data_IF_264416130364
#
_entry.id   IF_264416130364
#
_cell.length_a   1.000
_cell.length_b   1.000
_cell.length_c   1.000
_cell.angle_alpha   90.00
_cell.angle_beta   90.00
_cell.angle_gamma   90.00
#
_symmetry.space_group_name_H-M   'P 1'
#
loop_
_entity.id
_entity.type
_entity.pdbx_description
1 polymer ?
#
# COMPACT_ATOMS: atom_id res chain seq x y z
N UNK A 1 6.97 -16.65 6.62
CA UNK A 1 7.20 -15.17 6.23
C UNK A 1 7.12 -14.03 6.87
N UNK A 2 8.24 -12.86 7.42
CA UNK A 2 8.17 -12.19 8.26
C UNK A 2 8.31 -10.57 7.84
N UNK A 3 7.63 -9.37 7.99
CA UNK A 3 7.65 -8.29 7.03
C UNK A 3 8.11 -7.24 7.97
N UNK A 4 9.12 -7.62 8.67
CA UNK A 4 10.02 -7.16 9.46
C UNK A 4 9.13 -7.13 11.13
N UNK A 5 10.05 -6.48 12.13
CA UNK A 5 8.86 -6.93 13.66
C UNK A 5 7.59 -6.17 13.94
N UNK A 6 7.41 -5.24 13.16
CA UNK A 6 6.39 -4.04 13.13
C UNK A 6 5.33 -5.10 12.99
N UNK A 7 5.35 -5.65 11.99
CA UNK A 7 4.35 -6.99 11.35
C UNK A 7 4.14 -8.36 12.33
N UNK A 8 4.86 -8.46 13.42
CA UNK A 8 4.76 -9.56 13.90
C UNK A 8 3.01 -9.35 15.45
N UNK A 9 2.32 -9.28 14.53
CA UNK A 9 1.08 -8.63 15.51
C UNK A 9 0.23 -10.16 16.06
N UNK A 10 0.61 -11.23 15.15
CA UNK A 10 -0.13 -12.40 15.46
C UNK A 10 -0.31 -13.07 16.77
N UNK A 11 -0.92 -13.39 17.68
CA UNK A 11 -0.93 -14.14 19.16
C UNK A 11 -1.30 -15.64 18.86
N UNK A 12 -2.47 -15.27 18.02
CA UNK A 12 -3.39 -16.40 18.11
C UNK A 12 -4.62 -16.57 17.08
N UNK A 13 -4.36 -17.28 16.97
CA UNK A 13 -5.66 -17.44 15.04
C UNK A 13 -6.53 -18.75 15.51
N UNK A 14 -7.85 -19.00 15.48
CA UNK A 14 -8.19 -20.03 15.62
C UNK A 14 -9.48 -20.32 14.48
N UNK A 15 -9.98 -20.78 13.27
CA UNK A 15 -10.29 -21.60 12.18
C UNK A 15 -11.50 -22.14 12.25
N UNK A 16 -12.64 -22.13 11.82
CA UNK A 16 -13.99 -22.58 11.68
C UNK A 16 -13.93 -22.72 9.90
N UNK A 17 -15.34 -23.39 9.72
CA UNK A 17 -15.85 -23.12 8.73
C UNK A 17 -16.43 -22.25 8.45
N UNK A 18 -15.16 -21.44 7.18
CA UNK A 18 -15.47 -20.14 6.52
C UNK A 18 -15.69 -18.83 7.08
N UNK A 19 -15.16 -19.19 8.66
CA UNK A 19 -14.43 -17.68 9.71
C UNK A 19 -13.46 -18.22 10.23
N UNK A 20 -12.55 -16.83 10.58
CA UNK A 20 -11.19 -17.00 10.66
C UNK A 20 -10.85 -15.92 11.81
N UNK A 21 -10.84 -16.19 13.55
CA UNK A 21 -10.93 -15.37 14.30
C UNK A 21 -8.89 -15.15 14.69
N UNK A 22 -8.95 -14.09 15.10
CA UNK A 22 -7.52 -13.75 15.21
C UNK A 22 -7.07 -12.80 16.31
N UNK A 23 -6.41 -13.21 17.68
CA UNK A 23 -5.92 -12.09 18.21
C UNK A 23 -4.78 -11.69 18.05
N UNK A 24 -4.58 -10.18 17.99
CA UNK A 24 -3.66 -9.46 17.31
C UNK A 24 -3.13 -8.48 18.78
N UNK A 25 -2.15 -8.34 18.57
CA UNK A 25 -1.02 -7.22 19.57
C UNK A 25 0.14 -6.73 18.65
N UNK A 26 0.10 -5.28 19.02
CA UNK A 26 1.25 -4.62 18.20
C UNK A 26 2.33 -4.77 19.27
N UNK A 27 3.95 -5.25 18.79
CA UNK A 27 4.81 -5.98 19.29
C UNK A 27 5.62 -4.61 19.97
N UNK A 28 6.19 -4.69 21.16
CA UNK A 28 6.98 -3.83 22.17
C UNK A 28 8.42 -3.75 21.17
N UNK A 29 8.73 -2.56 20.50
CA UNK A 29 8.64 -1.30 21.23
C UNK A 29 7.57 -0.28 20.61
N UNK A 30 6.65 -0.55 19.71
CA UNK A 30 5.92 0.21 18.97
C UNK A 30 4.22 0.46 19.54
N UNK A 31 4.29 -0.19 20.62
CA UNK A 31 2.97 -0.11 21.60
C UNK A 31 2.45 1.51 21.32
N UNK A 32 3.42 2.67 21.30
CA UNK A 32 3.08 3.78 21.83
C UNK A 32 2.62 4.80 20.74
N UNK A 33 3.48 3.94 19.35
CA UNK A 33 2.87 4.27 18.09
C UNK A 33 1.60 4.37 17.92
N UNK A 34 0.89 3.45 18.42
CA UNK A 34 -0.27 2.98 18.56
C UNK A 34 -1.55 4.58 19.11
N UNK A 35 -1.07 4.82 20.03
CA UNK A 35 -1.49 6.45 20.66
C UNK A 35 -1.60 7.24 19.97
N UNK A 36 -0.44 7.59 19.09
CA UNK A 36 -0.43 8.62 18.01
C UNK A 36 -0.93 8.29 16.98
N UNK A 37 -1.29 7.29 16.34
CA UNK A 37 -2.30 6.66 15.27
C UNK A 37 -3.52 5.71 15.09
N UNK A 38 -4.41 6.95 15.69
CA UNK A 38 -5.52 5.95 16.59
C UNK A 38 -5.96 4.90 15.17
N UNK A 39 -5.48 4.95 13.80
CA UNK A 39 -5.12 3.66 12.91
C UNK A 39 -4.32 3.45 12.99
N UNK A 40 -3.82 2.28 13.49
CA UNK A 40 -1.94 1.91 13.33
C UNK A 40 -1.98 1.03 11.71
N UNK A 41 -0.81 0.88 10.94
CA UNK A 41 -1.36 0.75 9.44
C UNK A 41 -0.80 -0.94 9.31
N UNK A 42 0.68 -1.26 10.15
CA UNK A 42 0.80 -2.64 10.13
C UNK A 42 -0.18 -3.49 10.60
N UNK A 43 -0.71 -2.56 11.92
CA UNK A 43 -2.16 -3.83 12.81
C UNK A 43 -3.15 -3.86 11.90
N UNK A 44 -3.46 -2.73 10.93
CA UNK A 44 -4.65 -2.77 10.07
C UNK A 44 -4.35 -4.28 9.04
N UNK A 45 -3.31 -4.03 8.32
CA UNK A 45 -2.78 -4.75 7.35
C UNK A 45 -2.64 -6.44 7.96
N UNK A 46 -2.06 -6.31 9.08
CA UNK A 46 -2.18 -8.31 9.82
C UNK A 46 -3.96 -8.13 9.66
N UNK A 47 -4.26 -7.05 10.81
CA UNK A 47 -5.94 -7.38 10.92
C UNK A 47 -6.74 -8.18 9.50
N UNK A 48 -6.44 -7.09 8.63
CA UNK A 48 -7.23 -7.70 7.16
C UNK A 48 -6.33 -8.64 6.57
N UNK A 49 -5.27 -8.84 6.31
CA UNK A 49 -4.50 -9.84 5.59
C UNK A 49 -4.09 -11.20 6.37
N UNK A 50 -3.93 -11.53 7.40
CA UNK A 50 -3.71 -12.55 8.21
C UNK A 50 -4.30 -13.71 7.98
N UNK A 51 -5.29 -13.84 6.92
CA UNK A 51 -6.03 -14.80 6.64
C UNK A 51 -4.65 -15.47 5.53
N UNK A 52 -4.51 -14.64 4.89
CA UNK A 52 -3.03 -14.88 3.72
C UNK A 52 -1.81 -15.56 4.04
N UNK A 53 -1.37 -15.17 5.21
CA UNK A 53 -0.30 -15.21 5.93
C UNK A 53 -0.41 -16.95 6.72
N UNK A 54 -1.50 -17.29 6.87
CA UNK A 54 -1.38 -18.37 8.11
C UNK A 54 -2.57 -19.42 7.89
N UNK A 55 -3.04 -19.33 6.64
CA UNK A 55 -4.17 -20.46 6.28
C UNK A 55 -3.74 -20.33 4.77
N UNK A 56 -3.64 -19.72 4.08
CA UNK A 56 -3.49 -19.58 2.71
C UNK A 56 -1.27 -19.71 2.14
N UNK A 57 -0.91 -20.97 1.34
CA UNK A 57 0.36 -20.55 0.72
C UNK A 57 0.62 -19.65 -0.18
N UNK A 58 -0.40 -18.83 -0.72
CA UNK A 58 0.32 -17.84 -1.82
C UNK A 58 -0.41 -16.21 -1.33
N UNK A 59 0.79 -15.53 -1.33
CA UNK A 59 0.61 -14.19 -0.73
C UNK A 59 -0.67 -13.54 -1.92
N UNK A 60 -2.09 -13.17 -0.81
CA UNK A 60 -2.77 -12.31 -1.23
C UNK A 60 -3.20 -11.03 -1.04
N UNK A 61 -3.31 -10.26 -2.07
CA UNK A 61 -3.26 -8.41 -1.94
C UNK A 61 -4.91 -7.88 -2.01
N UNK A 62 -4.48 -7.24 -1.18
CA UNK A 62 -6.29 -6.84 -1.31
C UNK A 62 -6.28 -5.04 -2.86
N UNK A 63 -6.93 -5.61 -2.99
CA UNK A 63 -7.72 -5.21 -4.24
C UNK A 63 -9.07 -4.48 -4.46
N UNK A 64 -10.04 -4.63 -3.72
CA UNK A 64 -11.20 -3.54 -3.32
C UNK A 64 -11.65 -3.87 -1.76
N UNK A 65 -12.47 -3.09 -2.02
CA UNK A 65 -13.87 -3.18 -0.36
C UNK A 65 -15.38 -2.32 -0.90
N UNK A 66 -16.22 -2.76 -0.44
CA UNK A 66 -17.07 -2.23 -0.98
C UNK A 66 -17.64 -1.05 0.30
N UNK A 67 -17.30 -1.08 1.96
CA UNK A 67 -17.53 0.12 2.98
C UNK A 67 -16.51 -0.37 3.99
N UNK A 68 -16.42 0.93 4.36
CA UNK A 68 -15.28 0.63 6.02
C UNK A 68 -16.05 1.59 6.58
N UNK A 69 -16.04 1.27 7.64
CA UNK A 69 -16.99 1.81 9.02
C UNK A 69 -16.24 1.83 10.18
N UNK A 70 -15.81 2.87 10.61
CA UNK A 70 -14.38 3.03 11.79
C UNK A 70 -15.29 3.87 12.66
N UNK A 71 -15.68 3.23 14.10
CA UNK A 71 -16.26 3.35 15.45
C UNK A 71 -15.32 3.95 16.24
N UNK A 72 -14.26 3.40 16.53
CA UNK A 72 -13.20 4.46 17.11
C UNK A 72 -11.83 4.20 16.75
N UNK A 73 -10.53 4.65 17.85
CA UNK A 73 -9.58 3.89 17.71
C UNK A 73 -9.07 2.78 17.92
N UNK A 74 -7.99 1.96 16.76
CA UNK A 74 -7.14 0.42 17.46
C UNK A 74 -6.47 0.95 18.97
N UNK A 75 -6.97 0.16 19.80
CA UNK A 75 -6.26 0.10 20.62
C UNK A 75 -4.92 -1.02 20.36
N UNK A 76 -3.68 -0.83 21.29
CA UNK A 76 -2.22 -1.85 21.04
C UNK A 76 -2.99 -4.06 20.52
N UNK A 77 -4.35 -3.54 21.36
CA UNK A 77 -4.38 -5.75 21.12
C UNK A 77 -5.95 -5.16 20.71
N UNK A 78 -6.18 -5.88 19.49
CA UNK A 78 -7.61 -6.37 19.35
C UNK A 78 -7.87 -7.47 18.60
N UNK A 79 -9.13 -7.74 18.33
CA UNK A 79 -9.28 -9.16 18.03
C UNK A 79 -9.74 -8.44 16.62
N UNK A 80 -9.81 -9.48 15.24
CA UNK A 80 -10.16 -9.66 13.96
C UNK A 80 -10.91 -10.75 14.21
N UNK A 81 -12.11 -10.28 13.46
CA UNK A 81 -13.15 -11.66 12.73
C UNK A 81 -13.39 -11.49 11.54
N UNK A 82 -12.63 -12.49 10.62
CA UNK A 82 -13.04 -12.59 9.23
C UNK A 82 -13.78 -13.73 8.80
N UNK A 83 -15.64 -13.27 7.98
CA UNK A 83 -16.66 -13.98 7.36
C UNK A 83 -15.47 -14.06 6.06
N UNK A 84 -15.54 -15.32 5.44
CA UNK A 84 -15.63 -15.60 3.99
C UNK A 84 -16.78 -15.19 3.44
N UNK A 85 -16.98 -14.72 2.46
CA UNK A 85 -18.22 -14.98 1.87
C UNK A 85 -18.08 -16.07 0.51
N UNK A 86 -19.13 -16.92 0.66
CA UNK A 86 -19.64 -17.99 -0.11
C UNK A 86 -19.14 -17.43 -1.43
N UNK A 87 -18.43 -17.57 -2.67
CA UNK A 87 -18.05 -17.76 -3.51
C UNK A 87 -19.24 -17.31 -4.53
N UNK A 88 -19.52 -16.47 -5.40
CA UNK A 88 -21.11 -16.60 -6.23
C UNK A 88 -20.16 -17.71 -7.20
N UNK A 89 -20.89 -18.61 -8.06
CA UNK A 89 -20.60 -19.49 -8.92
C UNK A 89 -19.49 -18.80 -10.03
N UNK A 90 -18.49 -18.88 -10.04
CA UNK A 90 -18.03 -18.36 -11.65
C UNK A 90 -16.78 -17.41 -10.88
N UNK A 91 -16.73 -17.47 -9.39
CA UNK A 91 -15.26 -16.51 -8.91
C UNK A 91 -13.76 -17.58 -9.13
N UNK A 92 -12.77 -17.51 -9.84
CA UNK A 92 -11.77 -18.12 -10.05
C UNK A 92 -11.55 -18.08 -8.70
N UNK A 93 -10.53 -19.12 -8.52
CA UNK A 93 -9.82 -19.31 -7.33
C UNK A 93 -8.66 -18.87 -6.81
N UNK A 94 -8.37 -17.88 -7.47
CA UNK A 94 -7.47 -16.56 -7.44
C UNK A 94 -7.76 -15.34 -6.42
N UNK A 95 -9.03 -15.47 -6.39
CA UNK A 95 -9.79 -14.14 -5.59
C UNK A 95 -10.40 -14.94 -4.57
N UNK A 96 -10.47 -14.15 -3.55
CA UNK A 96 -11.13 -14.31 -2.48
C UNK A 96 -11.87 -12.97 -1.43
N UNK A 97 -12.82 -13.38 -1.21
CA UNK A 97 -13.79 -11.80 -0.60
C UNK A 97 -14.77 -12.01 0.76
N UNK A 98 -14.26 -11.57 1.65
CA UNK A 98 -14.44 -11.41 3.11
C UNK A 98 -14.99 -10.62 3.62
N UNK A 99 -15.69 -10.44 4.74
CA UNK A 99 -16.21 -9.14 5.56
C UNK A 99 -14.97 -9.49 7.01
N UNK A 100 -14.50 -8.21 7.51
CA UNK A 100 -13.98 -8.36 8.30
C UNK A 100 -14.63 -7.44 9.60
N UNK A 101 -14.47 -7.70 10.47
CA UNK A 101 -14.45 -6.98 11.74
C UNK A 101 -13.51 -7.12 13.04
N UNK A 102 -13.48 -5.68 13.46
CA UNK A 102 -12.15 -5.25 14.49
C UNK A 102 -13.05 -5.32 15.75
N UNK A 103 -12.08 -5.93 16.56
CA UNK A 103 -12.95 -5.52 17.89
C UNK A 103 -11.70 -4.95 19.13
N UNK A 104 -12.24 -4.41 20.17
CA UNK A 104 -11.49 -4.48 21.55
C UNK A 104 -11.17 -6.10 22.47
N UNK A 105 -10.63 -5.63 23.40
CA UNK A 105 -10.92 -6.79 24.74
C UNK A 105 -12.15 -7.05 25.21
N UNK A 106 -12.82 -6.09 25.00
CA UNK A 106 -14.28 -5.96 25.93
C UNK A 106 -15.63 -7.16 24.80
N UNK A 107 -14.76 -7.21 22.91
CA UNK A 107 -15.73 -7.48 22.36
C UNK A 107 -16.57 -6.40 21.65
N UNK A 108 -16.14 -5.04 22.17
CA UNK A 108 -16.73 -3.77 21.14
C UNK A 108 -16.49 -3.84 19.69
N UNK A 109 -17.30 -3.68 18.89
CA UNK A 109 -16.91 -3.24 17.38
C UNK A 109 -16.41 -1.76 17.00
N UNK A 110 -14.81 -2.22 16.79
CA UNK A 110 -14.13 -0.79 16.59
C UNK A 110 -14.23 -0.24 15.13
N UNK A 111 -13.89 -1.47 14.10
CA UNK A 111 -14.06 -1.33 12.54
C UNK A 111 -15.05 -2.67 12.16
N UNK A 112 -15.33 -2.22 11.04
CA UNK A 112 -16.41 -3.53 9.87
C UNK A 112 -15.58 -2.94 8.45
N UNK A 113 -15.03 -4.07 7.76
CA UNK A 113 -15.13 -4.26 6.09
C UNK A 113 -15.95 -4.66 5.82
N UNK A 114 -16.85 -4.42 4.67
CA UNK A 114 -17.38 -5.30 3.74
C UNK A 114 -17.05 -5.27 2.27
N UNK A 115 -17.36 -6.45 2.17
CA UNK A 115 -16.90 -7.35 0.52
C UNK A 115 -14.99 -6.55 0.10
N UNK A 116 -14.39 -7.23 1.13
CA UNK A 116 -13.31 -6.89 0.95
C UNK A 116 -12.77 -8.43 0.27
N UNK A 117 -12.01 -7.46 -1.24
CA UNK A 117 -11.38 -8.39 -2.27
C UNK A 117 -10.35 -8.29 -2.04
N UNK A 118 -9.56 -9.81 -2.51
CA UNK A 118 -8.00 -10.39 -1.69
C UNK A 118 -7.51 -11.11 -2.94
N UNK A 119 -6.45 -10.90 -3.74
CA UNK A 119 -6.31 -11.63 -5.19
C UNK A 119 -4.54 -12.28 -5.06
N UNK A 120 -4.45 -13.32 -5.55
CA UNK A 120 -3.14 -13.90 -5.52
C UNK A 120 -2.29 -13.06 -6.46
N UNK A 121 -1.05 -12.93 -5.61
CA UNK A 121 -0.04 -11.36 -6.08
C UNK A 121 0.46 -12.57 -7.55
N UNK A 122 0.92 -13.56 -7.83
CA UNK A 122 0.94 -14.12 -8.90
C UNK A 122 -0.28 -14.15 -10.05
N UNK A 123 -1.27 -13.61 -9.74
CA UNK A 123 -2.16 -13.16 -10.67
C UNK A 123 -2.20 -11.58 -11.30
N UNK A 124 -1.47 -11.34 -10.25
CA UNK A 124 -1.17 -9.36 -10.43
C UNK A 124 0.10 -9.30 -11.35
N UNK A 125 0.69 -10.11 -11.52
CA UNK A 125 2.30 -9.78 -12.45
C UNK A 125 2.07 -9.60 -13.66
N UNK A 126 1.27 -10.05 -14.57
CA UNK A 126 0.54 -9.64 -15.90
C UNK A 126 -0.35 -8.13 -15.89
N UNK A 127 -0.54 -7.76 -15.07
CA UNK A 127 -1.46 -6.84 -14.80
C UNK A 127 -0.65 -5.61 -14.02
N UNK A 128 0.20 -6.00 -13.77
CA UNK A 128 1.18 -4.42 -12.49
C UNK A 128 1.34 -3.56 -13.36
N UNK A 129 1.56 -3.59 -14.75
CA UNK A 129 1.47 -2.13 -15.55
C UNK A 129 0.17 -1.46 -15.62
N UNK A 130 -0.80 -2.10 -16.05
CA UNK A 130 -1.89 -1.73 -16.17
C UNK A 130 -2.42 -0.85 -14.64
N UNK A 131 -2.56 -1.82 -13.45
CA UNK A 131 -2.26 -1.30 -12.51
C UNK A 131 -1.47 0.30 -12.02
N UNK A 132 -0.10 0.36 -12.37
CA UNK A 132 0.73 1.21 -12.26
C UNK A 132 -0.05 2.88 -12.81
N UNK A 133 -0.41 2.46 -14.33
CA UNK A 133 -0.78 2.86 -15.31
C UNK A 133 -2.48 3.57 -14.74
N UNK A 134 -3.07 3.04 -13.90
CA UNK A 134 -4.42 3.08 -13.78
C UNK A 134 -5.79 2.75 -14.94
N UNK A 135 -4.72 1.78 -15.59
CA UNK A 135 -5.34 1.13 -16.83
C UNK A 135 -6.13 -0.08 -16.57
N UNK A 136 -6.00 -1.21 -15.51
CA UNK A 136 -6.64 -2.25 -15.01
C UNK A 136 -8.19 -2.54 -15.36
N UNK A 137 -8.82 -3.61 -15.75
CA UNK A 137 -10.07 -3.29 -15.54
C UNK A 137 -10.55 -4.01 -14.07
N UNK A 138 -10.08 -4.57 -14.01
CA UNK A 138 -9.98 -5.23 -12.21
C UNK A 138 -10.16 -4.16 -11.14
N UNK A 139 -9.84 -3.21 -11.14
CA UNK A 139 -9.69 -1.76 -10.64
C UNK A 139 -10.00 -0.77 -11.64
N UNK A 140 -11.41 -1.10 -11.69
CA UNK A 140 -11.89 -0.12 -12.32
C UNK A 140 -11.52 1.46 -12.30
N UNK A 141 -10.89 1.91 -13.45
CA UNK A 141 -10.54 3.71 -12.76
C UNK A 141 -11.79 3.75 -12.21
N UNK A 142 -11.63 5.25 -11.23
CA UNK A 142 -12.53 6.09 -10.32
C UNK A 142 -13.68 6.17 -11.97
N UNK A 143 -14.56 5.61 -11.53
CA UNK A 143 -16.43 5.79 -12.65
C UNK A 143 -16.22 7.30 -11.94
N UNK A 144 -15.96 8.55 -12.47
CA UNK A 144 -16.87 9.52 -12.24
C UNK A 144 -17.93 9.51 -12.52
N UNK A 145 -18.97 10.09 -11.41
CA UNK A 145 -20.13 10.70 -11.55
C UNK A 145 -20.59 11.05 -12.95
N UNK A 146 -21.55 10.38 -13.45
CA UNK A 146 -22.25 10.57 -15.04
C UNK A 146 -22.67 12.32 -14.99
N UNK A 147 -22.18 13.07 -15.02
CA UNK A 147 -22.33 14.35 -15.59
C UNK A 147 -23.55 14.55 -16.47
N UNK A 148 -24.95 15.54 -16.33
CA UNK A 148 -25.14 15.72 -17.57
C UNK A 148 -24.90 16.63 -18.74
N UNK A 149 -24.61 16.68 -19.91
CA UNK A 149 -24.38 17.16 -21.12
C UNK A 149 -23.51 16.93 -22.24
N UNK A 150 -23.71 17.66 -23.31
CA UNK A 150 -23.12 17.00 -24.44
C UNK A 150 -21.57 16.16 -24.30
N UNK A 151 -21.61 14.78 -24.48
CA UNK A 151 -20.42 13.89 -24.37
C UNK A 151 -19.22 14.97 -25.43
N UNK A 152 -18.31 15.31 -24.69
CA UNK A 152 -17.07 15.04 -25.57
C UNK A 152 -16.07 14.08 -25.23
N UNK A 153 -16.35 13.62 -26.36
CA UNK A 153 -15.56 12.01 -27.06
C UNK A 153 -14.25 11.73 -26.78
N UNK A 154 -13.47 12.93 -26.52
CA UNK A 154 -12.19 13.10 -26.45
C UNK A 154 -11.35 13.43 -25.15
N UNK A 155 -11.77 13.64 -24.03
CA UNK A 155 -11.16 13.78 -22.74
C UNK A 155 -12.13 14.11 -21.71
N UNK A 156 -12.78 13.09 -20.63
CA UNK A 156 -13.47 13.17 -19.67
C UNK A 156 -13.10 13.51 -18.22
N UNK A 157 -11.42 13.81 -18.48
CA UNK A 157 -11.27 15.34 -17.30
C UNK A 157 -11.10 15.98 -17.62
N UNK A 158 -10.76 16.72 -18.85
CA UNK A 158 -11.57 17.96 -18.84
C UNK A 158 -12.41 18.69 -18.68
N UNK A 159 -13.58 17.93 -19.42
CA UNK A 159 -15.19 18.40 -19.00
C UNK A 159 -15.37 18.33 -17.18
N UNK A 160 -14.24 17.10 -16.49
CA UNK A 160 -14.47 17.58 -14.95
C UNK A 160 -13.88 18.64 -14.64
N UNK A 161 -12.64 19.29 -15.26
CA UNK A 161 -12.04 19.95 -14.86
C UNK A 161 -12.91 21.52 -14.87
N UNK A 162 -13.75 21.50 -15.74
CA UNK A 162 -14.65 22.67 -16.37
C UNK A 162 -16.11 22.56 -14.75
N UNK A 163 -16.76 21.49 -13.94
CA UNK A 163 -17.26 21.11 -13.12
C UNK A 163 -17.23 21.00 -11.84
N UNK A 164 -15.89 20.50 -11.76
CA UNK A 164 -14.91 20.28 -10.53
C UNK A 164 -15.13 21.58 -10.10
N UNK A 165 -14.39 21.15 -8.45
CA UNK A 165 -14.55 22.26 -7.69
C UNK A 165 -12.95 22.60 -8.28
N UNK A 166 -13.12 24.28 -8.24
CA UNK A 166 -11.60 24.70 -8.70
C UNK A 166 -10.75 24.36 -7.39
N UNK A 167 -9.30 24.48 -7.88
CA UNK A 167 -8.41 24.61 -6.53
C UNK A 167 -8.80 25.53 -5.59
N UNK A 168 -9.09 26.84 -5.78
CA UNK A 168 -9.14 27.65 -5.02
C UNK A 168 -10.30 27.52 -3.63
N UNK A 169 -11.72 26.68 -4.89
CA UNK A 169 -12.84 26.15 -3.92
C UNK A 169 -12.18 25.17 -3.50
N UNK A 170 -11.60 24.45 -3.43
CA UNK A 170 -11.41 23.09 -2.90
C UNK A 170 -10.25 23.72 -1.52
N UNK A 171 -9.34 24.28 -1.62
CA UNK A 171 -8.45 25.22 -0.45
C UNK A 171 -9.83 25.78 0.09
N UNK A 172 -10.62 26.48 -0.35
CA UNK A 172 -11.76 27.24 0.61
C UNK A 172 -13.11 25.82 1.32
N UNK A 173 -13.43 24.44 0.69
CA UNK A 173 -13.62 23.73 1.25
C UNK A 173 -12.90 23.20 2.00
N UNK A 174 -12.33 22.92 2.28
CA UNK A 174 -11.05 22.19 3.31
C UNK A 174 -10.57 22.92 3.77
N UNK A 175 -10.36 24.14 4.39
CA UNK A 175 -10.39 24.99 5.16
C UNK A 175 -11.52 25.21 6.28
N UNK A 176 -13.06 25.20 5.18
CA UNK A 176 -14.12 25.00 5.97
C UNK A 176 -14.61 24.20 6.90
N UNK A 177 -14.07 22.87 5.85
CA UNK A 177 -14.07 21.04 7.00
C UNK A 177 -13.07 21.26 8.26
N UNK A 178 -11.56 21.87 8.00
CA UNK A 178 -10.86 22.05 9.46
C UNK A 178 -11.05 23.40 10.25
N UNK A 179 -11.81 24.14 9.85
CA UNK A 179 -12.36 24.95 10.50
C UNK A 179 -13.83 24.77 11.54
N UNK A 180 -13.84 23.34 11.29
CA UNK A 180 -15.28 22.94 11.82
C UNK A 180 -14.72 22.51 12.69
N UNK A 181 -15.20 22.47 13.84
CA UNK A 181 -15.16 22.16 15.28
C UNK A 181 -15.18 20.15 15.38
N UNK A 182 -13.92 19.89 14.17
CA UNK A 182 -13.99 18.07 13.94
C UNK A 182 -12.74 18.25 14.84
N UNK A 183 -12.98 16.86 15.72
CA UNK A 183 -11.57 16.58 16.58
C UNK A 183 -10.33 15.94 15.95
N UNK A 184 -8.91 16.53 16.88
CA UNK A 184 -7.76 16.57 16.08
C UNK A 184 -7.62 15.12 14.55
N UNK A 185 -8.11 15.46 13.61
CA UNK A 185 -7.89 15.12 12.62
C UNK A 185 -6.05 14.89 11.84
N UNK A 186 -5.48 14.01 12.20
CA UNK A 186 -3.99 13.36 11.37
C UNK A 186 -4.66 13.10 9.98
N UNK A 187 -3.75 13.82 9.31
CA UNK A 187 -3.41 13.65 7.52
C UNK A 187 -2.03 12.99 7.80
N UNK A 188 -1.64 11.72 7.46
CA UNK A 188 -0.24 10.84 7.38
C UNK A 188 -0.20 11.47 5.80
N UNK A 189 0.45 12.29 5.58
CA UNK A 189 1.24 11.99 3.89
C UNK A 189 2.64 11.79 3.69
N UNK A 190 2.44 10.20 3.44
CA UNK A 190 3.95 9.06 2.78
C UNK A 190 5.12 9.40 2.54
N UNK A 191 4.34 10.98 1.87
CA UNK A 191 5.53 11.73 1.10
C UNK A 191 5.46 13.25 1.35
N UNK A 192 6.81 14.20 0.99
CA UNK A 192 6.37 15.52 1.40
C UNK A 192 4.88 15.68 1.12
N UNK A 193 4.46 16.35 1.45
CA UNK A 193 3.06 17.43 0.95
C UNK A 193 3.54 18.30 0.71
N UNK A 194 4.61 18.83 0.75
CA UNK A 194 4.54 20.19 -0.21
C UNK A 194 5.40 19.74 -1.59
N UNK A 195 5.52 19.02 -1.86
CA UNK A 195 6.45 18.30 -3.00
C UNK A 195 5.51 17.85 -3.96
N UNK A 196 4.06 17.40 -3.20
CA UNK A 196 2.98 16.74 -3.89
C UNK A 196 2.48 17.30 -4.14
N UNK A 197 1.68 18.79 -3.42
CA UNK A 197 1.15 20.04 -3.61
C UNK A 197 1.56 21.02 -5.17
N UNK A 198 3.32 20.93 -5.05
CA UNK A 198 4.08 21.18 -6.01
C UNK A 198 3.99 20.58 -7.09
N UNK A 199 3.53 19.32 -7.21
CA UNK A 199 3.61 18.52 -8.53
C UNK A 199 2.31 18.34 -9.27
N UNK A 200 1.50 18.87 -8.40
CA UNK A 200 -0.11 19.16 -8.77
C UNK A 200 -0.28 20.41 -9.34
N UNK A 201 0.30 21.50 -9.06
CA UNK A 201 0.57 22.58 -9.46
C UNK A 201 1.36 22.43 -10.85
N UNK A 202 2.58 21.32 -11.13
CA UNK A 202 3.32 21.01 -12.47
C UNK A 202 2.22 20.62 -13.54
N UNK A 203 1.22 19.88 -12.98
CA UNK A 203 -0.21 19.71 -14.03
C UNK A 203 -1.13 20.90 -14.76
N UNK A 204 -0.66 22.33 -14.18
CA UNK A 204 -1.06 23.27 -15.23
C UNK A 204 -0.01 23.40 -16.27
N UNK A 205 -0.35 23.13 -17.97
CA UNK A 205 -0.05 23.25 -18.92
C UNK A 205 1.04 24.93 -18.76
N UNK A 206 2.09 24.65 -18.51
CA UNK A 206 3.09 26.08 -18.05
C UNK A 206 4.09 25.50 -19.18
N UNK A 207 4.53 26.49 -20.05
CA UNK A 207 5.52 26.74 -20.75
C UNK A 207 6.51 26.53 -20.29
N UNK A 208 7.73 25.41 -20.56
CA UNK A 208 8.80 24.90 -20.32
C UNK A 208 9.84 25.96 -19.57
N UNK A 209 9.91 25.72 -18.25
CA UNK A 209 10.94 26.91 -17.60
C UNK A 209 12.52 25.65 -17.67
N UNK A 210 13.59 26.35 -17.91
CA UNK A 210 14.86 25.26 -18.00
C UNK A 210 15.48 24.76 -16.51
N UNK A 211 14.61 25.84 -15.69
CA UNK A 211 15.44 25.41 -14.53
C UNK A 211 15.41 23.89 -13.34
N UNK A 212 16.48 23.37 -13.35
CA UNK A 212 16.14 22.09 -12.77
C UNK A 212 15.08 22.01 -11.67
N UNK A 213 14.32 21.28 -11.20
CA UNK A 213 13.61 20.89 -10.33
C UNK A 213 14.69 20.22 -9.25
N UNK A 214 14.38 20.88 -7.94
CA UNK A 214 15.20 20.40 -6.61
C UNK A 214 14.87 19.54 -6.52
N UNK A 215 15.60 17.73 -6.32
CA UNK A 215 14.66 17.06 -5.74
C UNK A 215 14.22 16.99 -4.06
N UNK A 216 13.04 16.21 -3.85
CA UNK A 216 12.37 16.04 -2.90
C UNK A 216 13.23 15.82 -1.47
N UNK A 217 13.28 16.28 -0.37
CA UNK A 217 14.08 16.15 0.42
C UNK A 217 13.52 14.65 0.84
N UNK A 218 14.64 14.13 1.07
CA UNK A 218 13.88 12.47 1.85
C UNK A 218 14.44 13.07 3.09
N UNK A 219 13.71 12.17 3.94
CA UNK A 219 13.45 12.12 5.38
C UNK A 219 15.07 11.17 5.82
N UNK A 220 15.58 11.04 6.71
CA UNK A 220 16.34 10.66 7.23
C UNK A 220 15.92 9.36 7.60
N UNK A 221 17.02 8.17 7.62
CA UNK A 221 17.01 6.57 7.90
C UNK A 221 16.68 6.83 9.14
N UNK A 222 15.17 5.85 9.54
CA UNK A 222 14.97 5.54 11.07
C UNK A 222 15.69 5.37 11.71
N UNK A 223 15.68 5.02 13.17
CA UNK A 223 16.50 4.31 13.98
C UNK A 223 16.48 2.89 13.81
N UNK A 224 16.84 2.08 13.06
CA UNK A 224 16.99 0.88 13.06
C UNK A 224 17.81 -0.09 13.76
N UNK A 225 17.24 -1.39 14.06
CA UNK A 225 18.46 -2.19 15.27
C UNK A 225 19.33 -2.56 13.97
N UNK A 226 19.12 -2.93 12.68
CA UNK A 226 20.18 -2.95 11.51
C UNK A 226 20.99 -1.74 11.68
N UNK A 227 22.53 -2.13 11.49
CA UNK A 227 23.59 -1.41 11.38
C UNK A 227 22.95 -0.67 9.41
N UNK A 228 23.60 0.39 9.39
CA UNK A 228 23.67 0.74 8.37
C UNK A 228 24.67 0.11 7.47
N UNK A 229 24.96 -0.31 6.16
CA UNK A 229 25.55 -0.68 5.16
C UNK A 229 25.45 -0.26 3.62
N UNK A 230 26.38 0.90 3.34
CA UNK A 230 26.31 1.20 2.19
C UNK A 230 26.34 0.04 1.38
N UNK A 231 25.70 0.27 0.04
CA UNK A 231 25.65 -0.51 -1.29
C UNK A 231 26.96 -0.56 -2.10
N UNK A 232 27.35 -1.82 -2.05
CA UNK A 232 28.85 -2.23 -2.86
C UNK A 232 28.90 -2.64 -4.27
N UNK A 233 27.51 -3.16 -5.07
CA UNK A 233 27.80 -3.65 -5.96
C UNK A 233 26.99 -2.59 -7.06
N UNK A 234 26.98 -2.28 -8.20
CA UNK A 234 25.96 -1.24 -8.80
C UNK A 234 24.85 -1.56 -9.28
N UNK A 235 24.49 -2.98 -8.68
CA UNK A 235 23.08 -3.42 -8.84
C UNK A 235 22.48 -3.11 -8.02
N UNK A 236 23.13 -3.21 -6.52
CA UNK A 236 22.66 -2.90 -4.72
C UNK A 236 22.67 -1.40 -5.14
N UNK A 237 23.40 -0.28 -5.87
CA UNK A 237 23.43 1.10 -5.69
C UNK A 237 22.17 1.55 -6.30
N UNK A 238 21.91 0.87 -7.87
CA UNK A 238 20.16 1.34 -8.43
C UNK A 238 19.10 0.69 -7.61
N UNK A 239 19.18 -0.97 -7.06
CA UNK A 239 17.86 -0.98 -6.30
C UNK A 239 17.69 -0.03 -5.18
N UNK A 240 19.25 -0.03 -4.12
CA UNK A 240 18.32 1.60 -3.26
C UNK A 240 18.61 2.74 -3.31
N UNK A 241 18.76 3.42 -4.39
CA UNK A 241 18.00 4.23 -5.10
C UNK A 241 16.99 4.66 -5.53
N UNK A 242 16.48 3.33 -6.27
CA UNK A 242 14.67 3.00 -6.56
C UNK A 242 14.06 3.16 -5.10
N UNK A 243 14.33 2.37 -3.92
CA UNK A 243 14.26 2.13 -2.47
C UNK A 243 13.68 3.72 -2.18
N UNK A 244 15.22 4.71 -2.01
CA UNK A 244 14.85 6.17 -1.61
C UNK A 244 13.79 6.50 -2.28
N UNK A 245 13.70 6.65 -3.60
CA UNK A 245 12.86 7.93 -4.45
C UNK A 245 11.73 6.70 -4.56
N UNK A 246 10.93 6.10 -4.02
CA UNK A 246 9.53 5.45 -3.94
C UNK A 246 9.06 5.73 -2.08
N UNK A 247 10.51 5.47 -1.32
CA UNK A 247 10.10 5.68 0.32
C UNK A 247 9.79 7.07 0.84
N UNK A 248 11.40 7.64 0.14
CA UNK A 248 11.48 9.37 0.36
C UNK A 248 12.40 8.95 1.66
N UNK A 249 13.35 8.08 1.92
CA UNK A 249 14.11 8.00 2.62
C UNK A 249 15.63 7.87 2.54
N UNK A 250 16.83 9.02 3.23
CA UNK A 250 18.10 8.71 2.79
C UNK A 250 18.77 8.58 4.08
N UNK A 251 20.34 8.20 4.40
CA UNK A 251 20.49 6.48 3.40
C UNK A 251 19.53 5.48 3.53
N UNK A 252 19.66 4.54 2.62
CA UNK A 252 19.04 3.60 2.39
C UNK A 252 20.21 2.54 2.43
N UNK A 253 20.49 1.34 3.36
CA UNK A 253 21.27 0.54 3.75
C UNK A 253 21.00 -0.85 3.10
N UNK A 254 21.53 -1.63 3.02
CA UNK A 254 21.54 -3.07 1.62
C UNK A 254 20.98 -3.73 2.25
N UNK A 255 20.91 -4.31 4.16
CA UNK A 255 20.12 -5.07 4.73
C UNK A 255 18.91 -3.96 5.47
N UNK A 256 18.69 -3.10 5.22
CA UNK A 256 17.21 -2.59 5.79
C UNK A 256 16.18 -3.30 4.89
N UNK A 257 15.02 -3.39 5.63
CA UNK A 257 13.79 -4.32 5.05
C UNK A 257 13.01 -3.40 4.58
N UNK A 258 12.39 -3.02 3.03
CA UNK A 258 11.45 -2.19 2.62
C UNK A 258 10.23 -1.80 3.91
N UNK A 259 9.50 -2.73 4.51
CA UNK A 259 8.69 -2.17 5.95
C UNK A 259 9.33 -1.27 6.79
N UNK A 260 10.53 -1.47 7.22
CA UNK A 260 10.85 -1.08 8.14
C UNK A 260 11.55 0.51 7.69
N UNK A 261 12.03 0.67 7.20
CA UNK A 261 12.22 1.80 5.72
C UNK A 261 10.61 2.96 5.74
N UNK A 262 9.16 2.13 6.47
CA UNK A 262 8.06 2.44 5.87
C UNK A 262 7.68 2.44 4.51
N UNK A 263 8.00 1.31 3.58
CA UNK A 263 7.11 0.69 2.88
C UNK A 263 5.83 -0.09 3.31
N UNK A 264 5.06 -0.28 2.08
CA UNK A 264 3.58 -0.92 2.00
C UNK A 264 3.09 -1.11 0.81
N UNK A 265 2.45 -2.45 1.14
CA UNK A 265 1.87 -3.19 -0.49
C UNK A 265 1.89 -2.52 -1.72
N UNK A 266 1.07 -1.06 -1.41
CA UNK A 266 0.85 -0.81 -3.06
C UNK A 266 2.14 -0.02 -3.38
N UNK A 267 3.78 0.39 -2.32
CA UNK A 267 4.64 1.06 -3.00
C UNK A 267 5.56 -0.21 -3.33
N UNK A 268 5.31 -1.44 -2.78
CA UNK A 268 6.16 -2.34 -3.53
C UNK A 268 5.24 -3.23 -4.95
N UNK A 269 4.22 -2.41 -5.12
CA UNK A 269 3.16 -2.93 -6.33
C UNK A 269 4.36 -1.57 -6.97
N UNK A 270 4.28 -0.53 -7.16
CA UNK A 270 4.89 0.67 -7.67
C UNK A 270 6.36 0.36 -7.84
N UNK A 271 7.11 -0.14 -7.03
CA UNK A 271 8.03 -0.68 -6.79
C UNK A 271 9.17 -1.67 -7.52
N UNK A 272 8.13 -3.12 -7.98
CA UNK A 272 8.49 -4.28 -8.57
C UNK A 272 8.19 -3.28 -10.05
N UNK A 273 7.43 -2.50 -10.68
CA UNK A 273 7.33 -2.03 -12.04
C UNK A 273 8.34 -0.96 -12.70
N UNK A 274 9.00 -0.36 -11.20
CA UNK A 274 10.31 0.04 -11.93
C UNK A 274 11.23 -0.23 -11.49
N UNK A 275 11.87 -1.54 -10.89
CA UNK A 275 12.46 -2.06 -10.50
C UNK A 275 13.15 -2.98 -12.14
N UNK A 276 11.26 -3.72 -12.65
CA UNK A 276 11.75 -4.26 -14.31
C UNK A 276 12.13 -3.05 -15.15
N UNK A 277 11.66 -2.42 -15.45
CA UNK A 277 11.86 -0.85 -16.18
C UNK A 277 13.67 -0.68 -16.00
N UNK A 278 14.02 -0.12 -14.48
CA UNK A 278 15.12 0.52 -14.82
C UNK A 278 16.10 -0.53 -14.60
N UNK A 279 16.14 -1.99 -14.19
CA UNK A 279 16.85 -3.23 -14.25
C UNK A 279 17.06 -3.95 -15.24
N UNK A 280 15.86 -3.37 -16.15
CA UNK A 280 15.81 -4.63 -17.12
C UNK A 280 15.73 -6.26 -16.71
N UNK A 281 15.15 -6.33 -15.41
CA UNK A 281 15.04 -7.90 -15.24
C UNK A 281 13.31 -8.16 -14.78
N UNK A 282 13.28 -9.67 -14.85
CA UNK A 282 12.06 -9.91 -14.47
C UNK A 282 12.04 -10.25 -13.22
N UNK A 283 10.81 -9.49 -12.55
CA UNK A 283 10.65 -9.82 -11.02
C UNK A 283 9.43 -10.06 -10.93
N UNK A 284 8.63 -10.93 -10.00
CA UNK A 284 7.55 -10.89 -9.72
C UNK A 284 7.65 -10.23 -8.45
N UNK A 285 6.28 -9.94 -7.77
CA UNK A 285 5.65 -9.63 -6.80
C UNK A 285 5.89 -10.34 -5.76
N UNK A 286 5.71 -11.76 -6.19
CA UNK A 286 5.82 -12.78 -4.77
C UNK A 286 7.88 -12.94 -4.69
N UNK A 287 8.77 -12.58 -5.43
CA UNK A 287 10.21 -12.20 -5.66
C UNK A 287 10.69 -11.20 -4.97
N UNK A 288 9.85 -9.94 -4.89
CA UNK A 288 9.80 -9.02 -3.90
C UNK A 288 9.22 -9.11 -2.41
N UNK A 289 8.47 -9.91 -2.25
CA UNK A 289 7.95 -10.02 -0.92
C UNK A 289 8.52 -11.20 0.23
N UNK A 290 9.25 -12.01 -0.87
CA UNK A 290 10.46 -12.87 -0.10
C UNK A 290 11.64 -12.39 0.03
N UNK A 291 12.35 -11.09 -0.89
CA UNK A 291 13.61 -10.71 -0.85
C UNK A 291 13.36 -9.25 -0.36
N UNK A 292 12.80 -8.91 0.71
CA UNK A 292 12.28 -7.36 1.57
C UNK A 292 13.49 -6.68 1.69
N UNK A 293 15.12 -6.98 1.16
CA UNK A 293 16.01 -6.41 1.57
C UNK A 293 16.78 -5.89 -0.16
N UNK A 294 17.91 -4.73 -0.33
CA UNK A 294 18.32 -4.59 -1.19
C UNK A 294 19.01 -6.16 -1.58
N UNK A 295 19.96 -6.49 -0.31
CA UNK A 295 21.06 -7.04 -0.60
C UNK A 295 20.36 -8.89 -1.30
N UNK A 296 19.30 -8.75 -0.30
CA UNK A 296 18.48 -10.12 -0.79
C UNK A 296 18.61 -10.26 -1.99
N UNK A 297 17.38 -8.99 -2.31
CA UNK A 297 16.34 -8.89 -3.39
C UNK A 297 18.25 -8.78 -5.05
N UNK A 298 19.20 -8.36 -4.60
CA UNK A 298 20.12 -8.23 -5.69
C UNK A 298 21.05 -9.48 -5.96
N UNK A 299 20.84 -10.30 -4.92
CA UNK A 299 20.80 -12.04 -5.25
C UNK A 299 20.47 -13.11 -6.12
N UNK A 300 18.99 -12.38 -5.52
CA UNK A 300 18.25 -13.43 -6.48
C UNK A 300 18.30 -12.64 -7.72
N UNK A 301 18.33 -11.50 -7.94
CA UNK A 301 18.24 -11.02 -9.62
C UNK A 301 20.02 -11.35 -10.07
N UNK A 302 20.76 -11.99 -9.48
CA UNK A 302 22.00 -12.00 -10.02
C UNK A 302 22.18 -13.66 -10.67
N UNK A 303 21.58 -14.33 -9.59
CA UNK A 303 21.43 -15.60 -10.02
C UNK A 303 20.83 -15.92 -11.21
N UNK A 304 20.83 -16.56 -12.44
CA UNK A 304 20.69 -17.17 -13.64
C UNK A 304 19.01 -18.10 -13.41
N UNK A 305 18.12 -17.22 -13.26
CA UNK A 305 16.99 -17.76 -12.76
C UNK A 305 17.07 -19.47 -14.70
N UNK A 306 16.58 -20.35 -13.99
CA UNK A 306 16.26 -21.29 -14.68
C UNK A 306 15.02 -21.17 -15.56
N UNK A 307 15.38 -21.24 -17.09
CA UNK A 307 14.78 -20.61 -17.35
C UNK A 307 13.85 -21.97 -17.68
N UNK A 308 12.29 -21.69 -17.40
CA UNK A 308 11.36 -22.75 -16.90
C UNK A 308 10.75 -22.99 -18.37
N UNK A 309 11.33 -23.84 -19.20
CA UNK A 309 10.66 -24.25 -20.43
C UNK A 309 9.43 -24.65 -20.34
N UNK A 310 8.02 -24.19 -20.86
CA UNK A 310 7.10 -24.15 -21.03
C UNK A 310 6.75 -25.30 -22.19
N UNK A 311 6.95 -26.83 -21.54
CA UNK A 311 6.16 -27.98 -22.36
C UNK A 311 4.84 -28.53 -22.92
#
# INVERSE_FOLDING_TARGET
MTFGPRSQCVERVWTGEGHVLARLAVPEPYTDEVTALGLHPFLLDVATGFVSLYLERDYLMPLRYRTIEMHAPLPPRIHTFLTQRTDRAGTPHETRSFDVTLLDEDGRVLLTVRDFVMKKARALDSKLVALRDGTSDEVPAYSHPHLPGPAHEDNAFRAHLETGILPAEGTDAFDRVLARDVAPQVVVATKDLTALMGNVGALRPQPADPRPATPPRAHARPPLATPYVAPTTPLQQRLADLWRDHIGVEPVGIHDNFYDLGGHSLLGITLVARIRESCQVHLTLQTLFDHLTVAALADVLTEPTPRTERT
#
